data_IF_210382436688
#
_entry.id   IF_210382436688
#
_cell.length_a   1.000
_cell.length_b   1.000
_cell.length_c   1.000
_cell.angle_alpha   90.00
_cell.angle_beta   90.00
_cell.angle_gamma   90.00
#
_symmetry.space_group_name_H-M   'P 1'
#
loop_
_entity.id
_entity.type
_entity.pdbx_description
1 polymer ?
#
# COMPACT_ATOMS: atom_id res chain seq x y z
N UNK A 1 2.50 -39.63 11.96
CA UNK A 1 2.03 -37.42 12.81
C UNK A 1 2.29 -37.59 13.49
N UNK A 2 2.35 -36.24 14.28
CA UNK A 2 2.43 -35.81 15.45
C UNK A 2 1.46 -35.02 15.73
N UNK A 3 1.01 -34.55 17.41
CA UNK A 3 -0.15 -33.58 17.49
C UNK A 3 0.98 -32.20 18.05
N UNK A 4 0.28 -31.28 18.23
CA UNK A 4 0.95 -29.79 18.57
C UNK A 4 1.46 -30.02 19.41
N UNK A 5 1.68 -31.32 20.76
CA UNK A 5 2.54 -31.51 21.72
C UNK A 5 3.75 -32.04 21.85
N UNK A 6 3.81 -32.64 19.74
CA UNK A 6 4.56 -33.63 19.57
C UNK A 6 4.57 -35.33 20.40
N UNK A 7 3.44 -35.77 20.50
CA UNK A 7 2.72 -37.13 21.06
C UNK A 7 2.21 -37.83 19.85
N UNK A 8 3.33 -39.32 19.79
CA UNK A 8 2.61 -39.58 17.98
C UNK A 8 1.10 -40.05 17.90
N UNK A 9 1.17 -39.82 16.75
CA UNK A 9 -0.62 -40.04 16.78
C UNK A 9 -0.28 -41.10 15.32
N UNK A 10 -1.39 -42.27 15.86
CA UNK A 10 -1.46 -43.73 15.20
C UNK A 10 -2.62 -43.77 14.56
N UNK A 11 -3.73 -42.77 14.61
CA UNK A 11 -4.80 -42.94 13.70
C UNK A 11 -5.10 -41.61 13.24
N UNK A 12 -5.83 -40.66 12.09
CA UNK A 12 -5.99 -39.64 12.08
C UNK A 12 -7.04 -39.91 11.10
N UNK A 13 -7.51 -41.28 10.71
CA UNK A 13 -9.18 -41.31 10.23
C UNK A 13 -9.71 -41.71 11.17
N UNK A 14 -9.85 -42.39 11.96
CA UNK A 14 -11.11 -42.19 13.32
C UNK A 14 -11.00 -41.70 14.48
N UNK A 15 -12.53 -40.97 15.21
CA UNK A 15 -12.41 -40.84 16.35
C UNK A 15 -11.91 -41.66 17.38
N UNK A 16 -11.86 -41.57 18.50
CA UNK A 16 -11.79 -42.53 19.79
C UNK A 16 -13.73 -42.74 20.29
N UNK A 17 -14.49 -43.93 20.15
CA UNK A 17 -15.66 -44.24 19.95
C UNK A 17 -16.02 -45.13 21.14
N UNK A 18 -17.29 -45.27 21.33
CA UNK A 18 -17.63 -46.63 22.31
C UNK A 18 -17.79 -47.46 21.24
N UNK A 19 -17.00 -48.38 20.96
CA UNK A 19 -16.95 -49.47 19.80
C UNK A 19 -17.19 -49.01 18.25
N UNK A 20 -17.54 -49.34 17.04
CA UNK A 20 -17.58 -48.74 16.24
C UNK A 20 -18.77 -48.06 15.32
N UNK A 21 -20.16 -47.77 16.15
CA UNK A 21 -20.86 -47.23 16.19
C UNK A 21 -21.68 -46.79 17.08
N UNK A 22 -20.64 -46.20 17.99
CA UNK A 22 -21.07 -45.73 19.46
C UNK A 22 -20.54 -44.25 19.40
N UNK A 23 -21.11 -43.38 20.50
CA UNK A 23 -20.57 -41.58 20.41
C UNK A 23 -18.94 -41.64 20.76
N UNK A 24 -18.72 -40.75 20.37
CA UNK A 24 -16.96 -39.83 20.42
C UNK A 24 -17.09 -39.69 21.89
N UNK A 25 -15.46 -39.84 22.44
CA UNK A 25 -15.60 -40.02 23.49
C UNK A 25 -15.08 -38.49 23.66
N UNK A 26 -14.96 -37.85 25.17
CA UNK A 26 -14.43 -36.00 24.83
C UNK A 26 -12.87 -36.54 25.44
N UNK A 27 -12.63 -37.66 25.50
CA UNK A 27 -10.86 -37.92 25.91
C UNK A 27 -10.49 -38.23 24.94
N UNK A 28 -10.67 -37.81 23.76
CA UNK A 28 -10.06 -37.89 22.23
C UNK A 28 -9.19 -36.68 22.31
N UNK A 29 -7.96 -36.54 22.93
CA UNK A 29 -7.55 -35.31 22.95
C UNK A 29 -6.44 -35.35 21.21
N UNK A 30 -6.29 -35.89 20.44
CA UNK A 30 -6.21 -35.88 19.20
C UNK A 30 -6.92 -34.86 17.90
N UNK A 31 -8.47 -35.91 18.52
CA UNK A 31 -9.43 -35.05 17.80
C UNK A 31 -9.76 -33.36 18.53
N UNK A 32 -9.48 -33.11 19.65
CA UNK A 32 -9.85 -31.53 20.44
C UNK A 32 -8.72 -31.05 19.98
N UNK A 33 -7.19 -31.15 19.71
CA UNK A 33 -6.14 -30.81 19.74
C UNK A 33 -6.27 -30.10 17.83
N UNK A 34 -6.71 -30.86 16.72
CA UNK A 34 -6.98 -30.68 15.42
C UNK A 34 -7.64 -30.05 15.78
N UNK A 35 -8.92 -30.10 15.98
CA UNK A 35 -10.44 -29.24 16.04
C UNK A 35 -10.04 -27.98 16.32
N UNK A 36 -9.45 -27.90 17.33
CA UNK A 36 -9.46 -26.34 18.48
C UNK A 36 -8.21 -25.64 17.43
N UNK A 37 -7.04 -25.87 16.98
CA UNK A 37 -6.32 -25.37 15.74
C UNK A 37 -7.24 -24.78 14.52
N UNK A 38 -7.85 -25.38 14.12
CA UNK A 38 -8.49 -25.41 12.33
C UNK A 38 -9.53 -24.45 12.68
N UNK A 39 -10.61 -23.83 14.27
CA UNK A 39 -11.35 -23.88 14.96
C UNK A 39 -10.62 -21.88 14.66
N UNK A 40 -9.42 -21.51 15.04
CA UNK A 40 -8.38 -20.59 15.42
C UNK A 40 -7.40 -20.51 13.97
N UNK A 41 -7.65 -20.98 12.84
CA UNK A 41 -6.63 -20.34 11.50
C UNK A 41 -6.84 -19.11 11.40
N UNK A 42 -7.96 -18.57 11.51
CA UNK A 42 -8.63 -17.12 10.97
C UNK A 42 -7.91 -15.54 11.79
N UNK A 43 -7.16 -14.65 11.27
CA UNK A 43 -6.94 -13.51 11.36
C UNK A 43 -7.89 -12.49 11.05
N UNK A 44 -8.13 -11.10 11.35
CA UNK A 44 -8.63 -10.24 10.83
C UNK A 44 -7.95 -10.36 9.70
N UNK A 45 -8.81 -9.51 8.54
CA UNK A 45 -7.99 -9.84 7.37
C UNK A 45 -7.27 -7.93 7.35
N UNK A 46 -6.79 -7.47 6.41
CA UNK A 46 -6.62 -6.16 6.30
C UNK A 46 -7.86 -5.59 6.00
N UNK A 47 -8.02 -3.97 6.87
CA UNK A 47 -9.10 -2.98 6.70
C UNK A 47 -9.66 -2.69 5.01
N UNK A 48 -8.63 -2.21 4.51
CA UNK A 48 -8.36 -2.27 2.84
C UNK A 48 -7.47 -3.23 2.35
N UNK A 49 -7.11 -3.31 1.54
CA UNK A 49 -5.80 -4.40 0.59
C UNK A 49 -6.13 -5.54 0.95
N UNK A 50 -7.12 -6.19 1.44
CA UNK A 50 -7.09 -7.65 2.10
C UNK A 50 -6.80 -8.35 1.20
N UNK A 51 -7.30 -8.67 -0.31
CA UNK A 51 -7.43 -9.01 -1.40
C UNK A 51 -5.43 -8.82 -2.04
N UNK A 52 -4.91 -10.00 -1.88
CA UNK A 52 -3.45 -9.21 -2.74
C UNK A 52 -2.64 -10.78 -2.42
N UNK A 53 -1.56 -10.63 -3.40
CA UNK A 53 -0.28 -11.39 -3.57
C UNK A 53 1.20 -10.84 -3.35
N UNK A 54 1.82 -11.75 -2.78
CA UNK A 54 3.14 -11.09 -2.24
C UNK A 54 4.20 -12.52 -2.73
N UNK A 55 5.64 -11.53 -2.76
CA UNK A 55 6.70 -12.17 -3.52
C UNK A 55 8.12 -11.78 -2.57
N UNK A 56 9.13 -12.44 -2.94
CA UNK A 56 10.45 -12.03 -2.15
C UNK A 56 11.47 -11.37 -3.27
N UNK A 57 12.19 -10.88 -3.10
CA UNK A 57 13.12 -10.30 -4.42
C UNK A 57 14.65 -9.50 -3.75
N UNK A 58 15.26 -9.04 -4.94
CA UNK A 58 16.38 -8.12 -4.85
C UNK A 58 15.89 -6.24 -5.32
N UNK A 59 16.61 -5.94 -4.40
CA UNK A 59 16.81 -4.43 -5.19
C UNK A 59 18.30 -4.40 -5.43
N UNK A 60 18.96 -3.89 -6.47
CA UNK A 60 20.17 -3.23 -6.64
C UNK A 60 20.15 -1.79 -6.85
N UNK A 61 21.03 -1.25 -6.29
CA UNK A 61 21.15 0.13 -6.35
C UNK A 61 22.53 0.56 -7.67
N UNK A 62 21.45 1.44 -8.40
CA UNK A 62 22.05 1.52 -9.79
C UNK A 62 23.23 2.54 -9.71
N UNK A 63 22.96 3.51 -9.08
CA UNK A 63 24.20 4.80 -8.66
C UNK A 63 23.88 5.19 -7.35
N UNK A 64 25.28 5.48 -6.60
CA UNK A 64 24.74 6.21 -5.72
C UNK A 64 24.26 7.10 -4.91
N UNK A 65 23.22 7.36 -4.16
CA UNK A 65 22.67 8.25 -3.88
C UNK A 65 23.01 9.40 -2.98
N UNK A 66 24.39 9.11 -2.38
CA UNK A 66 24.93 9.90 -1.23
C UNK A 66 24.97 11.20 -1.47
N UNK A 67 25.03 11.55 -2.47
CA UNK A 67 24.42 13.30 -2.59
C UNK A 67 23.24 13.63 -1.74
N UNK A 68 22.28 12.82 -2.03
CA UNK A 68 20.90 13.23 -1.47
C UNK A 68 20.48 12.38 -0.47
N UNK A 69 20.69 11.29 0.13
CA UNK A 69 20.48 10.61 1.42
C UNK A 69 21.70 10.09 1.99
N UNK A 70 21.49 9.85 3.56
CA UNK A 70 22.50 8.53 4.09
C UNK A 70 22.18 7.39 4.38
N UNK A 71 21.16 7.15 3.79
CA UNK A 71 20.16 5.57 3.79
C UNK A 71 21.60 4.44 3.00
N UNK A 72 21.52 3.64 4.30
CA UNK A 72 22.38 2.81 3.45
C UNK A 72 22.60 2.08 2.46
N UNK A 73 21.32 1.70 1.87
CA UNK A 73 21.12 0.58 1.11
C UNK A 73 21.68 1.71 -0.10
N UNK A 74 21.63 2.69 -0.56
CA UNK A 74 21.48 3.72 -1.46
C UNK A 74 23.42 4.30 -1.42
N UNK A 75 24.19 3.89 -0.64
CA UNK A 75 25.13 4.47 -0.10
C UNK A 75 26.10 3.99 -1.70
N UNK A 76 25.91 2.92 -2.35
CA UNK A 76 26.87 2.10 -3.15
C UNK A 76 26.23 2.00 -4.75
N UNK A 77 26.95 2.17 -5.72
CA UNK A 77 26.52 0.75 -6.86
C UNK A 77 26.44 -0.91 -6.95
N UNK A 78 25.84 -1.02 -7.29
CA UNK A 78 25.60 -2.72 -7.23
C UNK A 78 25.56 -2.91 -5.99
N UNK A 79 25.48 -2.07 -4.59
CA UNK A 79 24.85 -3.02 -3.82
C UNK A 79 23.38 -3.23 -3.67
N UNK A 80 23.29 -4.90 -3.42
CA UNK A 80 22.21 -6.22 -2.76
C UNK A 80 21.33 -5.45 -2.09
N UNK A 81 19.95 -5.46 -1.75
CA UNK A 81 19.26 -5.09 -0.44
C UNK A 81 18.19 -6.14 -0.74
N UNK A 82 17.61 -7.11 0.00
CA UNK A 82 16.57 -8.07 0.29
C UNK A 82 15.41 -6.98 0.28
N UNK A 83 14.15 -7.65 -0.49
CA UNK A 83 12.91 -6.91 -0.24
C UNK A 83 11.95 -8.22 0.03
N UNK A 84 11.02 -7.71 -0.14
CA UNK A 84 9.39 -8.70 0.10
C UNK A 84 8.73 -7.47 -0.40
N UNK A 85 7.81 -7.60 -1.31
CA UNK A 85 6.70 -6.39 -2.15
C UNK A 85 5.32 -7.45 -1.51
N UNK A 86 4.22 -6.83 -1.93
CA UNK A 86 3.10 -6.84 -1.65
C UNK A 86 2.10 -6.34 -2.57
N UNK A 87 1.37 -6.56 -3.16
CA UNK A 87 0.18 -6.27 -4.47
C UNK A 87 -0.93 -6.90 -4.39
N UNK A 88 -1.43 -5.81 -4.30
CA UNK A 88 -3.01 -6.05 -3.49
C UNK A 88 -4.61 -4.62 -4.30
N UNK A 89 -5.68 -5.57 -4.41
CA UNK A 89 -6.44 -4.26 -4.72
C UNK A 89 -7.13 -3.49 -3.23
N UNK A 90 -7.78 -2.56 -3.26
CA UNK A 90 -8.10 -1.67 -2.37
C UNK A 90 -9.36 -2.24 -1.29
N UNK A 91 -10.78 -2.00 -2.17
CA UNK A 91 -11.56 -1.81 -1.75
C UNK A 91 -12.71 -3.55 -1.12
N UNK A 92 -12.31 -4.74 -2.13
CA UNK A 92 -12.62 -5.86 -2.01
C UNK A 92 -11.84 -6.64 -0.31
N UNK A 93 -12.60 -7.10 0.22
CA UNK A 93 -12.04 -8.14 1.25
C UNK A 93 -11.71 -9.53 0.61
N UNK A 94 -10.64 -10.65 1.19
CA UNK A 94 -9.68 -11.68 0.87
C UNK A 94 -10.12 -12.11 -0.11
N UNK A 95 -11.42 -12.60 -0.10
CA UNK A 95 -12.17 -13.17 -1.67
C UNK A 95 -12.52 -12.33 -2.73
N UNK A 96 -12.42 -11.50 -2.74
CA UNK A 96 -12.62 -10.56 -4.21
C UNK A 96 -11.53 -11.46 -5.66
N UNK A 97 -12.34 -10.67 -6.38
CA UNK A 97 -11.66 -11.05 -7.60
C UNK A 97 -10.73 -9.81 -7.93
N UNK A 98 -9.41 -9.86 -8.37
CA UNK A 98 -8.41 -9.42 -8.69
C UNK A 98 -8.29 -8.20 -10.10
N UNK A 99 -9.32 -8.29 -10.96
CA UNK A 99 -9.71 -7.99 -12.30
C UNK A 99 -10.85 -7.17 -11.97
N UNK A 100 -10.78 -6.13 -11.00
CA UNK A 100 -11.59 -4.78 -10.83
C UNK A 100 -11.33 -3.40 -10.80
N UNK A 101 -12.10 -3.01 -11.10
CA UNK A 101 -11.63 -1.36 -11.22
C UNK A 101 -11.45 -0.81 -9.82
N UNK A 102 -10.06 -0.56 -9.38
CA UNK A 102 -9.45 -0.14 -8.16
C UNK A 102 -8.25 0.20 -8.06
N UNK A 103 -7.54 0.99 -7.27
CA UNK A 103 -6.78 0.72 -6.88
C UNK A 103 -6.21 -0.32 -6.59
N UNK A 104 -4.84 -0.32 -7.18
CA UNK A 104 -3.50 -1.58 -6.68
C UNK A 104 -2.87 -1.10 -5.43
N UNK A 105 -2.19 -1.39 -4.56
CA UNK A 105 -1.22 -1.50 -3.88
C UNK A 105 -0.23 -1.88 -4.40
N UNK A 106 1.08 -1.11 -4.18
CA UNK A 106 2.30 -1.56 -3.95
C UNK A 106 3.17 -1.30 -3.24
N UNK A 107 3.40 -2.30 -2.31
CA UNK A 107 4.37 -2.22 -0.63
C UNK A 107 5.29 -3.17 -1.28
N UNK A 108 6.55 -2.22 -0.74
CA UNK A 108 7.68 -2.81 -0.78
C UNK A 108 8.36 -2.59 0.81
N UNK A 109 9.17 -3.60 0.78
CA UNK A 109 9.89 -3.78 2.12
C UNK A 109 11.39 -3.62 1.81
N UNK A 110 12.27 -3.29 2.75
CA UNK A 110 13.29 -3.56 2.45
C UNK A 110 14.39 -3.93 3.22
N UNK A 111 14.85 -4.96 3.91
CA UNK A 111 15.66 -5.37 4.70
C UNK A 111 16.93 -4.58 4.66
N UNK A 112 17.09 -3.52 5.26
CA UNK A 112 18.58 -3.07 5.45
C UNK A 112 19.36 -3.63 6.41
N UNK A 113 20.57 -2.88 5.92
CA UNK A 113 21.58 -3.13 7.64
C UNK A 113 21.05 -1.95 8.71
N UNK A 114 20.03 -0.95 8.42
CA UNK A 114 19.78 -0.15 9.88
C UNK A 114 18.96 -0.01 10.13
N UNK A 115 18.03 -1.34 9.59
CA UNK A 115 16.42 -1.62 9.94
C UNK A 115 16.02 -2.09 9.20
N UNK A 116 14.25 -2.06 8.88
CA UNK A 116 12.93 -2.41 7.64
C UNK A 116 12.92 -0.80 7.28
N UNK A 117 12.98 -0.64 6.15
CA UNK A 117 12.17 0.23 5.32
C UNK A 117 10.82 -0.21 4.42
N UNK A 118 10.27 0.44 4.43
CA UNK A 118 9.00 0.49 4.10
C UNK A 118 8.93 1.83 2.75
N UNK A 119 8.60 1.11 1.57
CA UNK A 119 7.75 2.26 0.46
C UNK A 119 6.44 1.78 0.01
N UNK A 120 5.35 2.26 0.72
CA UNK A 120 3.88 1.98 0.92
C UNK A 120 3.32 2.42 0.20
N UNK A 121 3.20 2.55 -1.51
CA UNK A 121 2.58 2.85 -2.66
C UNK A 121 1.38 2.31 -3.19
N UNK A 122 1.67 2.90 -4.17
CA UNK A 122 -0.30 2.84 -4.94
C UNK A 122 0.00 2.69 -6.71
N UNK A 123 -0.31 1.87 -7.74
CA UNK A 123 0.23 2.14 -8.91
C UNK A 123 -0.44 3.33 -9.63
N UNK A 124 -0.95 4.09 -8.87
CA UNK A 124 -1.64 5.62 -9.73
C UNK A 124 -0.35 6.44 -8.29
N UNK A 125 -0.19 7.49 -8.80
CA UNK A 125 0.86 8.41 -8.48
C UNK A 125 -0.18 9.41 -7.41
N UNK A 126 -1.29 9.60 -7.34
CA UNK A 126 -2.19 10.53 -6.81
C UNK A 126 -3.10 9.99 -5.77
N UNK A 127 -3.45 10.16 -4.71
CA UNK A 127 -4.88 9.90 -4.04
C UNK A 127 -6.53 10.59 -4.32
N UNK A 128 -7.29 10.34 -3.52
CA UNK A 128 -8.76 10.72 -3.62
C UNK A 128 -8.34 12.50 -3.03
N UNK A 129 -7.62 11.87 -1.58
CA UNK A 129 -7.84 12.95 -0.41
C UNK A 129 -6.42 13.31 0.19
N UNK A 130 -6.25 14.59 0.60
CA UNK A 130 -5.45 14.76 0.82
C UNK A 130 -5.41 15.03 2.52
N UNK A 131 -5.84 14.64 3.44
CA UNK A 131 -6.08 14.69 4.66
C UNK A 131 -6.21 13.51 5.34
N UNK A 132 -5.84 12.69 6.22
CA UNK A 132 -6.07 11.04 6.71
C UNK A 132 -7.26 11.53 7.30
N UNK A 133 -7.64 12.76 7.93
CA UNK A 133 -9.42 12.77 8.56
C UNK A 133 -10.40 12.01 7.69
N UNK A 134 -10.36 12.03 6.65
CA UNK A 134 -11.11 12.05 5.65
C UNK A 134 -11.15 10.21 5.38
N UNK A 135 -10.07 9.46 5.98
CA UNK A 135 -9.61 8.06 5.18
C UNK A 135 -11.15 7.09 5.25
N UNK A 136 -11.25 7.08 6.73
CA UNK A 136 -12.19 6.42 7.03
C UNK A 136 -13.60 6.84 6.03
N UNK A 137 -14.13 8.13 6.00
CA UNK A 137 -15.53 8.30 5.04
C UNK A 137 -15.27 7.89 3.61
N UNK A 138 -13.93 7.79 3.01
CA UNK A 138 -13.63 7.73 1.71
C UNK A 138 -13.71 5.69 2.03
N UNK A 139 -13.17 5.09 3.10
CA UNK A 139 -13.31 3.99 3.12
C UNK A 139 -15.00 3.69 2.95
N UNK A 140 -15.23 4.06 4.13
CA UNK A 140 -16.99 3.74 4.26
C UNK A 140 -17.75 4.00 3.16
N UNK A 141 -17.50 5.33 2.16
CA UNK A 141 -18.05 5.19 0.52
C UNK A 141 -17.93 4.13 -0.24
N UNK A 142 -17.23 3.86 -0.72
CA UNK A 142 -16.41 2.78 -1.42
C UNK A 142 -16.53 1.27 -0.76
N UNK A 143 -16.96 0.91 0.30
CA UNK A 143 -16.86 -0.37 0.79
C UNK A 143 -18.65 -0.89 0.75
N UNK A 144 -19.50 -2.30 1.12
CA UNK A 144 -20.77 -2.18 1.00
C UNK A 144 -21.64 -1.65 2.05
N UNK A 145 -22.58 -1.33 1.94
CA UNK A 145 -23.29 -0.37 2.74
C UNK A 145 -23.66 -0.81 4.13
N UNK A 146 -23.83 -0.08 5.15
CA UNK A 146 -23.90 -1.25 6.82
C UNK A 146 -25.40 -1.72 7.21
N UNK A 147 -26.03 -1.17 6.01
CA UNK A 147 -27.72 -1.82 6.08
C UNK A 147 -28.13 -2.93 5.29
N UNK A 148 -27.37 -3.24 4.00
CA UNK A 148 -27.45 -4.41 3.12
C UNK A 148 -25.97 -5.21 2.78
N UNK A 149 -24.92 -4.59 3.74
CA UNK A 149 -23.35 -5.55 2.77
C UNK A 149 -23.17 -5.60 1.16
N UNK A 150 -24.11 -4.66 0.64
CA UNK A 150 -23.90 -4.57 -0.80
C UNK A 150 -23.08 -3.19 -0.97
N UNK A 151 -22.58 -3.56 -2.34
CA UNK A 151 -21.35 -2.52 -2.50
C UNK A 151 -22.92 -1.25 -3.12
N UNK A 152 -22.57 -0.06 -2.95
CA UNK A 152 -23.35 1.20 -3.04
C UNK A 152 -22.81 2.08 -3.65
N UNK A 153 -23.09 2.37 -5.26
CA UNK A 153 -22.87 3.25 -6.31
C UNK A 153 -22.52 5.01 -5.78
N UNK A 154 -23.73 5.09 -5.29
CA UNK A 154 -24.48 6.44 -4.75
C UNK A 154 -23.80 7.01 -3.66
N UNK A 155 -23.11 5.67 -2.94
CA UNK A 155 -22.41 6.32 -1.53
C UNK A 155 -20.97 6.48 -2.40
N UNK A 156 -20.32 5.76 -2.99
CA UNK A 156 -18.84 6.40 -3.53
C UNK A 156 -19.61 7.81 -4.10
N UNK A 157 -20.04 7.81 -5.04
CA UNK A 157 -20.22 9.31 -5.81
C UNK A 157 -20.54 10.29 -5.26
N UNK A 158 -22.23 9.99 -4.21
CA UNK A 158 -21.90 11.40 -3.40
C UNK A 158 -20.64 11.73 -2.71
N UNK A 159 -19.70 10.82 -2.15
CA UNK A 159 -18.76 11.34 -1.64
C UNK A 159 -17.81 12.22 -2.32
N UNK A 160 -17.18 11.21 -3.24
CA UNK A 160 -16.24 12.00 -4.24
C UNK A 160 -16.68 13.15 -5.19
N UNK A 161 -18.92 13.07 -5.21
CA UNK A 161 -18.88 14.65 -5.88
C UNK A 161 -18.80 16.11 -4.75
N UNK A 162 -18.63 15.61 -3.47
CA UNK A 162 -18.39 16.35 -2.33
C UNK A 162 -17.44 16.61 -2.01
N UNK A 163 -16.22 15.99 -2.59
CA UNK A 163 -15.00 15.97 -2.46
C UNK A 163 -14.11 16.32 -3.94
N UNK A 164 -14.20 17.30 -3.97
CA UNK A 164 -13.49 18.22 -5.13
C UNK A 164 -11.99 17.71 -5.57
N UNK A 165 -11.34 17.53 -4.31
CA UNK A 165 -9.95 17.14 -4.79
C UNK A 165 -9.74 15.96 -5.41
N UNK A 166 -10.64 14.87 -5.57
CA UNK A 166 -10.73 13.34 -5.83
C UNK A 166 -10.86 14.02 -7.30
N UNK A 167 -10.94 14.68 -7.88
CA UNK A 167 -11.24 14.83 -9.62
C UNK A 167 -9.85 14.36 -9.77
N UNK A 168 -8.99 14.35 -9.65
CA UNK A 168 -7.54 13.57 -10.60
C UNK A 168 -7.82 12.39 -10.02
N UNK A 169 -7.48 11.63 -9.24
CA UNK A 169 -7.60 10.00 -9.06
C UNK A 169 -8.35 9.63 -9.65
N UNK A 170 -9.80 9.93 -9.51
CA UNK A 170 -10.96 9.67 -10.55
C UNK A 170 -10.45 9.85 -11.81
N UNK A 171 -10.12 10.69 -12.28
CA UNK A 171 -9.51 10.67 -14.11
C UNK A 171 -8.69 9.10 -14.38
N UNK A 172 -7.77 9.21 -13.40
CA UNK A 172 -6.99 8.07 -13.45
C UNK A 172 -7.25 6.60 -13.49
N UNK A 173 -8.25 6.58 -12.07
CA UNK A 173 -9.10 5.52 -11.86
C UNK A 173 -10.26 4.78 -12.77
N UNK A 174 -10.37 5.73 -13.74
CA UNK A 174 -11.67 5.63 -14.60
C UNK A 174 -11.33 5.60 -15.82
N UNK A 175 -9.75 6.01 -16.60
CA UNK A 175 -8.91 5.67 -16.96
C UNK A 175 -8.93 4.01 -17.70
N UNK A 176 -8.05 3.82 -18.43
CA UNK A 176 -7.83 2.17 -18.63
C UNK A 176 -6.72 1.59 -17.77
N UNK A 177 -6.11 2.33 -17.02
CA UNK A 177 -5.49 1.96 -15.80
C UNK A 177 -5.72 1.92 -14.82
N UNK A 178 -6.72 2.12 -14.35
CA UNK A 178 -7.61 1.24 -13.97
C UNK A 178 -8.04 -0.09 -13.51
N UNK A 179 -7.80 -0.96 -14.74
CA UNK A 179 -8.02 -1.86 -14.54
C UNK A 179 -6.57 -2.79 -15.12
N UNK A 180 -5.94 -3.14 -14.61
CA UNK A 180 -4.58 -3.91 -14.33
C UNK A 180 -4.47 -5.40 -14.96
N UNK A 181 -4.04 -5.61 -15.75
CA UNK A 181 -3.87 -7.27 -16.22
C UNK A 181 -2.87 -8.08 -15.57
N UNK A 182 -1.82 -7.70 -14.91
CA UNK A 182 -1.12 -7.93 -14.25
C UNK A 182 -0.25 -7.27 -12.94
N UNK A 183 0.08 -7.84 -11.95
CA UNK A 183 1.18 -6.79 -10.95
C UNK A 183 2.24 -6.61 -11.81
N UNK A 184 2.82 -7.91 -12.59
CA UNK A 184 4.46 -7.01 -13.02
C UNK A 184 3.91 -6.23 -13.89
N UNK A 185 2.80 -5.69 -14.85
CA UNK A 185 2.97 -4.81 -15.89
C UNK A 185 1.72 -3.98 -15.40
N UNK A 186 2.52 -3.22 -14.37
CA UNK A 186 2.06 -1.86 -13.80
C UNK A 186 2.89 -1.13 -12.95
N UNK A 187 3.09 0.07 -13.28
CA UNK A 187 3.45 0.92 -12.63
C UNK A 187 3.24 1.17 -11.10
N UNK A 188 4.57 1.54 -10.21
CA UNK A 188 3.82 1.75 -8.88
C UNK A 188 4.55 3.76 -8.58
N UNK A 189 4.38 4.16 -7.50
CA UNK A 189 4.55 5.16 -7.25
C UNK A 189 4.09 5.10 -5.74
N UNK A 190 5.35 5.80 -4.81
CA UNK A 190 5.26 6.43 -3.09
C UNK A 190 3.88 7.11 -3.03
N UNK A 191 3.42 8.17 -3.91
CA UNK A 191 1.99 9.15 -3.81
C UNK A 191 2.65 10.15 -3.26
N UNK A 192 2.87 9.83 -1.67
CA UNK A 192 3.21 10.94 -0.57
C UNK A 192 4.23 11.60 -1.40
N UNK A 193 4.45 12.64 -1.01
CA UNK A 193 6.25 13.14 -1.22
C UNK A 193 7.11 13.01 0.39
N UNK A 194 8.27 12.39 0.25
CA UNK A 194 9.13 12.23 1.54
C UNK A 194 10.13 12.97 1.35
N UNK A 195 11.27 13.28 2.28
CA UNK A 195 12.60 13.54 2.60
C UNK A 195 13.48 13.34 2.72
N UNK A 196 15.00 13.17 1.75
CA UNK A 196 15.86 12.48 1.58
C UNK A 196 16.96 13.24 2.39
N UNK A 197 17.68 13.33 3.14
CA UNK A 197 18.23 13.74 4.44
C UNK A 197 19.90 13.43 3.66
N UNK A 198 21.04 14.34 3.19
CA UNK A 198 22.48 13.64 3.06
C UNK A 198 23.71 13.78 4.40
N UNK A 199 24.32 13.04 4.37
CA UNK A 199 25.42 13.21 5.50
C UNK A 199 26.04 14.79 5.10
N UNK A 200 25.56 16.02 4.74
CA UNK A 200 25.51 17.12 5.26
C UNK A 200 24.42 17.51 6.42
N UNK A 201 23.30 17.17 6.21
CA UNK A 201 22.19 17.40 6.62
C UNK A 201 20.85 18.27 5.09
N UNK A 202 21.58 18.29 4.58
CA UNK A 202 20.80 18.69 3.44
C UNK A 202 19.28 18.01 2.97
N UNK A 203 18.31 18.68 3.32
CA UNK A 203 17.05 17.99 3.12
C UNK A 203 16.44 18.52 1.03
N UNK A 204 15.81 17.30 0.94
CA UNK A 204 15.05 17.37 -1.05
C UNK A 204 13.77 16.21 -0.35
N UNK A 205 12.76 17.19 -0.90
CA UNK A 205 11.69 16.74 -1.21
C UNK A 205 11.73 15.98 -2.26
N UNK A 206 11.19 14.49 -1.95
CA UNK A 206 11.28 12.76 -2.98
C UNK A 206 10.06 12.57 -3.49
N UNK A 207 9.67 11.91 -4.55
CA UNK A 207 8.93 11.35 -4.81
C UNK A 207 9.32 10.31 -5.84
N UNK A 208 8.81 9.03 -5.12
CA UNK A 208 9.18 7.55 -5.59
C UNK A 208 8.47 6.84 -6.71
N UNK A 209 8.83 6.71 -7.97
CA UNK A 209 8.18 5.88 -9.29
C UNK A 209 9.27 4.71 -9.15
N UNK A 210 8.02 3.50 -9.46
CA UNK A 210 8.92 2.33 -9.75
C UNK A 210 8.08 1.74 -11.55
N UNK A 211 9.00 2.24 -12.68
CA UNK A 211 8.60 2.02 -13.91
C UNK A 211 8.62 0.37 -14.24
N UNK A 212 7.85 -0.31 -14.73
CA UNK A 212 7.72 -1.86 -14.89
C UNK A 212 9.14 -1.71 -15.83
N UNK A 213 9.67 -2.92 -15.92
CA UNK A 213 10.47 -3.43 -17.34
C UNK A 213 9.52 -4.07 -18.41
N UNK A 214 8.30 -4.67 -18.10
CA UNK A 214 7.38 -5.72 -18.80
C UNK A 214 6.31 -4.62 -19.64
N UNK A 215 6.63 -3.11 -19.08
CA UNK A 215 5.69 -2.31 -19.90
C UNK A 215 4.47 -2.37 -18.70
N UNK A 216 3.87 -1.21 -19.43
CA UNK A 216 2.10 -1.38 -18.88
C UNK A 216 1.30 -1.96 -19.25
N UNK A 217 0.12 -2.29 -19.23
CA UNK A 217 -0.90 -3.21 -19.54
C UNK A 217 -1.88 -3.62 -18.91
N UNK A 218 -2.96 -3.01 -19.77
CA UNK A 218 -4.65 -2.92 -18.63
C UNK A 218 -5.34 -3.49 -20.05
N UNK A 219 -6.75 -4.33 -18.94
CA UNK A 219 -7.51 -5.14 -19.62
C UNK A 219 -8.91 -3.92 -20.03
N UNK A 220 -9.40 -4.60 -21.00
CA UNK A 220 -10.69 -3.96 -21.03
C UNK A 220 -11.96 -4.24 -20.18
N UNK A 221 -13.24 -3.41 -20.26
CA UNK A 221 -14.09 -3.89 -19.46
C UNK A 221 -14.51 -5.35 -18.93
N UNK A 222 -15.02 -5.65 -20.53
CA UNK A 222 -15.92 -7.01 -21.15
C UNK A 222 -14.82 -7.97 -20.33
N UNK A 223 -13.52 -8.11 -20.49
CA UNK A 223 -12.17 -8.93 -20.11
C UNK A 223 -12.11 -9.26 -18.37
N UNK A 224 -12.33 -7.86 -18.06
CA UNK A 224 -12.77 -8.09 -16.64
C UNK A 224 -13.48 -8.39 -15.86
N UNK A 225 -14.68 -7.82 -16.68
CA UNK A 225 -16.15 -8.66 -15.63
C UNK A 225 -15.65 -10.46 -16.25
N UNK A 226 -15.53 -10.58 -17.28
CA UNK A 226 -15.61 -12.53 -17.72
C UNK A 226 -14.40 -12.72 -16.29
N UNK A 227 -12.85 -11.93 -16.38
CA UNK A 227 -11.97 -13.04 -15.56
C UNK A 227 -12.97 -12.83 -13.97
N UNK A 228 -13.41 -11.71 -13.73
CA UNK A 228 -14.00 -11.54 -12.31
C UNK A 228 -14.71 -12.70 -12.11
N UNK A 229 -15.23 -13.43 -12.58
CA UNK A 229 -16.20 -14.81 -12.71
C UNK A 229 -15.28 -15.90 -12.70
N UNK A 230 -14.76 -15.94 -13.95
CA UNK A 230 -14.16 -17.21 -14.13
C UNK A 230 -12.61 -17.85 -13.91
N UNK A 231 -11.77 -16.65 -12.80
CA UNK A 231 -11.01 -16.74 -12.24
C UNK A 231 -10.60 -15.83 -11.37
N UNK A 232 -11.15 -15.29 -10.72
CA UNK A 232 -11.10 -14.09 -9.20
C UNK A 232 -9.60 -13.95 -9.17
N UNK A 233 -8.76 -14.66 -9.21
CA UNK A 233 -7.54 -14.63 -8.88
C UNK A 233 -5.94 -14.64 -9.98
N UNK A 234 -6.75 -14.23 -11.01
CA UNK A 234 -6.18 -13.80 -12.32
C UNK A 234 -4.92 -13.09 -12.07
N UNK A 235 -4.76 -11.99 -11.51
CA UNK A 235 -3.45 -11.23 -11.26
C UNK A 235 -2.39 -12.07 -10.30
N UNK A 236 -3.00 -12.21 -9.03
CA UNK A 236 -1.81 -12.95 -8.25
C UNK A 236 -1.33 -14.21 -8.73
N UNK A 237 -2.08 -15.23 -9.42
CA UNK A 237 -1.68 -16.35 -10.16
C UNK A 237 -0.77 -15.98 -11.29
N UNK A 238 -0.89 -15.25 -11.78
CA UNK A 238 0.34 -14.90 -12.99
C UNK A 238 1.26 -14.27 -12.41
N UNK A 239 1.71 -13.45 -11.25
CA UNK A 239 2.78 -13.57 -10.40
C UNK A 239 3.16 -14.88 -10.00
N UNK A 240 2.37 -15.51 -9.42
CA UNK A 240 3.40 -16.87 -9.04
C UNK A 240 3.91 -17.77 -10.21
N UNK A 241 2.74 -17.55 -11.47
CA UNK A 241 3.60 -18.68 -12.26
C UNK A 241 4.46 -17.95 -13.46
N UNK A 242 4.28 -16.93 -13.07
CA UNK A 242 6.03 -15.38 -13.91
C UNK A 242 7.40 -16.08 -13.44
N UNK A 243 6.98 -16.13 -11.81
CA UNK A 243 8.29 -16.13 -10.92
C UNK A 243 8.30 -17.78 -10.84
N UNK A 244 7.27 -18.78 -10.77
CA UNK A 244 7.74 -20.22 -11.02
C UNK A 244 8.39 -20.25 -12.32
N UNK A 245 8.04 -19.70 -13.12
CA UNK A 245 8.51 -20.54 -14.86
C UNK A 245 10.10 -19.28 -14.68
N UNK A 246 10.87 -18.78 -13.77
CA UNK A 246 12.11 -17.96 -13.71
C UNK A 246 12.03 -16.95 -14.91
N UNK A 247 10.34 -16.31 -15.29
CA UNK A 247 10.34 -15.05 -15.65
C UNK A 247 10.04 -13.65 -14.99
N UNK A 248 11.03 -13.85 -14.07
CA UNK A 248 10.91 -12.41 -13.15
C UNK A 248 10.82 -10.99 -13.42
N UNK A 249 9.55 -10.57 -12.80
CA UNK A 249 9.09 -9.32 -12.82
C UNK A 249 10.06 -8.46 -12.37
N UNK A 250 10.14 -7.16 -13.04
CA UNK A 250 11.83 -5.97 -12.71
C UNK A 250 11.00 -5.28 -12.77
N UNK A 251 11.23 -3.95 -11.82
CA UNK A 251 10.78 -2.82 -11.49
C UNK A 251 12.45 -1.88 -11.55
N UNK A 252 12.09 -0.60 -12.54
CA UNK A 252 13.44 0.45 -12.10
C UNK A 252 12.22 1.03 -11.09
N UNK A 253 13.27 1.67 -9.82
CA UNK A 253 13.64 2.81 -8.77
C UNK A 253 13.87 4.04 -9.70
N UNK A 254 12.83 5.35 -9.52
CA UNK A 254 13.22 6.55 -10.11
C UNK A 254 13.17 7.28 -9.25
N UNK A 255 13.45 8.58 -8.55
CA UNK A 255 13.04 9.81 -8.19
C UNK A 255 12.72 11.11 -8.80
N UNK A 256 12.01 11.91 -8.46
CA UNK A 256 11.87 13.48 -8.57
C UNK A 256 12.58 13.99 -7.15
N UNK A 257 13.30 14.63 -7.09
CA UNK A 257 13.87 15.41 -6.34
C UNK A 257 13.53 17.02 -6.07
N UNK A 258 12.94 17.78 -5.30
CA UNK A 258 12.87 19.03 -5.13
C UNK A 258 13.53 19.74 -4.01
N UNK A 259 13.91 20.75 -4.32
CA UNK A 259 14.21 21.64 -3.43
C UNK A 259 12.90 22.46 -2.67
N UNK A 260 13.51 23.05 -1.44
CA UNK A 260 12.58 23.63 -0.64
C UNK A 260 12.25 24.75 -1.20
N UNK A 261 12.95 25.65 -1.76
CA UNK A 261 13.04 26.74 -2.35
C UNK A 261 12.22 27.15 -3.60
N UNK A 262 12.10 25.78 -4.28
CA UNK A 262 11.30 25.79 -5.63
C UNK A 262 9.69 25.64 -4.92
N UNK A 263 9.38 25.43 -3.99
CA UNK A 263 8.12 25.34 -3.70
C UNK A 263 7.29 26.66 -3.81
N UNK A 264 7.63 27.68 -3.87
CA UNK A 264 7.09 29.34 -3.82
C UNK A 264 6.58 28.90 -5.57
N UNK A 265 7.29 29.27 -6.15
CA UNK A 265 7.44 28.63 -8.08
C UNK A 265 5.70 28.03 -8.25
N UNK A 266 5.54 26.94 -6.97
CA UNK A 266 4.20 26.32 -8.04
C UNK A 266 2.99 26.68 -7.53
N UNK A 267 2.17 26.50 -8.72
CA UNK A 267 0.78 26.94 -8.01
C UNK A 267 -0.06 25.71 -7.20
N UNK A 268 0.24 24.76 -6.92
CA UNK A 268 -0.45 23.52 -6.10
C UNK A 268 0.68 23.62 -4.78
N UNK A 269 0.27 22.65 -4.03
CA UNK A 269 1.18 22.86 -2.79
C UNK A 269 1.79 21.13 -3.19
N UNK A 270 3.49 21.25 -3.41
CA UNK A 270 3.90 19.90 -2.97
C UNK A 270 4.01 19.03 -2.77
N UNK A 271 3.41 19.00 -1.16
CA UNK A 271 3.34 17.91 0.14
C UNK A 271 1.24 17.75 -0.65
N UNK A 272 0.89 17.96 -1.47
CA UNK A 272 -0.66 17.50 -1.52
C UNK A 272 -0.39 16.14 -2.27
N UNK A 273 -0.71 15.31 -2.18
CA UNK A 273 -0.87 13.85 -1.97
C UNK A 273 -2.15 13.56 -3.11
N UNK A 274 -3.10 14.70 -3.72
CA UNK A 274 -3.62 14.76 -5.16
C UNK A 274 -2.55 15.42 -6.28
N UNK A 275 -1.35 15.19 -5.95
CA UNK A 275 -0.73 16.52 -7.62
C UNK A 275 0.61 15.52 -7.57
N UNK A 276 0.68 15.56 -8.75
CA UNK A 276 1.72 14.54 -9.44
C UNK A 276 3.27 16.30 -9.65
N UNK A 277 4.24 16.38 -9.87
CA UNK A 277 5.18 16.86 -9.86
C UNK A 277 5.21 16.86 -11.68
N UNK A 278 5.54 17.71 -12.70
CA UNK A 278 6.26 17.69 -14.09
C UNK A 278 7.46 16.66 -13.92
N UNK A 279 7.53 15.50 -15.01
CA UNK A 279 8.97 15.04 -15.20
C UNK A 279 9.85 16.48 -16.34
N UNK A 280 9.18 17.19 -16.84
CA UNK A 280 9.99 17.96 -17.37
C UNK A 280 10.64 19.32 -16.55
N UNK A 281 9.88 19.55 -15.51
CA UNK A 281 11.00 20.32 -14.08
C UNK A 281 11.55 20.00 -13.33
N UNK A 282 11.15 18.52 -13.06
CA UNK A 282 11.69 17.35 -11.68
C UNK A 282 11.58 16.04 -12.55
N UNK A 283 12.54 15.95 -13.29
CA UNK A 283 13.32 14.62 -14.31
C UNK A 283 13.65 13.59 -13.34
N UNK A 284 13.49 12.87 -13.93
CA UNK A 284 13.44 11.44 -13.22
C UNK A 284 14.73 10.94 -13.06
N UNK A 285 15.15 10.60 -11.38
CA UNK A 285 16.50 10.25 -11.62
C UNK A 285 16.38 8.48 -11.47
N UNK A 286 17.07 7.91 -11.93
CA UNK A 286 17.47 6.47 -12.10
C UNK A 286 18.03 6.06 -10.64
N UNK A 287 17.55 5.49 -9.52
CA UNK A 287 17.76 4.70 -7.89
C UNK A 287 18.69 3.28 -8.22
N UNK A 288 17.64 2.48 -8.97
CA UNK A 288 18.01 0.92 -8.69
C UNK A 288 17.09 0.08 -9.67
N UNK A 289 17.19 -1.21 -9.25
CA UNK A 289 16.54 -2.01 -10.04
C UNK A 289 15.83 -3.19 -8.94
N UNK A 290 14.60 -3.29 -8.68
CA UNK A 290 13.76 -4.39 -8.30
C UNK A 290 13.35 -5.71 -8.95
N UNK A 291 14.35 -6.47 -8.54
CA UNK A 291 13.71 -8.05 -8.96
C UNK A 291 13.01 -9.06 -8.50
N UNK A 292 12.21 -9.43 -8.53
CA UNK A 292 11.03 -10.03 -8.25
C UNK A 292 11.47 -11.30 -8.30
N UNK A 293 11.90 -12.15 -7.56
CA UNK A 293 13.01 -13.72 -7.97
C UNK A 293 11.88 -15.18 -7.31
N UNK A 294 11.32 -15.35 -6.12
CA UNK A 294 11.15 -16.07 -5.34
C UNK A 294 9.75 -16.07 -4.35
N UNK A 295 8.61 -17.05 -4.91
CA UNK A 295 7.51 -17.25 -4.52
C UNK A 295 7.37 -17.33 -2.81
N UNK A 296 6.54 -16.60 -1.69
CA UNK A 296 6.04 -17.11 -0.51
C UNK A 296 6.56 -18.87 -0.59
N UNK A 297 6.75 -19.15 0.90
CA UNK A 297 6.57 -20.76 0.33
C UNK A 297 5.47 -21.15 1.23
N UNK A 298 4.88 -20.03 2.30
CA UNK A 298 3.97 -20.17 3.08
C UNK A 298 3.33 -18.84 2.59
N UNK A 299 1.70 -18.71 1.88
CA UNK A 299 0.75 -17.36 1.72
C UNK A 299 0.66 -16.86 2.76
N UNK A 300 0.11 -17.48 4.08
CA UNK A 300 -0.57 -17.05 5.04
C UNK A 300 1.07 -16.45 6.04
N UNK A 301 1.43 -16.88 6.43
CA UNK A 301 3.13 -16.70 7.05
C UNK A 301 3.57 -15.62 6.32
N UNK A 302 3.59 -15.70 5.16
CA UNK A 302 4.86 -14.59 4.18
C UNK A 302 3.55 -13.51 3.66
N UNK A 303 2.78 -13.60 3.36
CA UNK A 303 2.20 -12.44 2.89
C UNK A 303 0.87 -11.84 3.56
N UNK A 304 -0.18 -13.00 4.31
CA UNK A 304 -1.51 -12.79 4.73
C UNK A 304 -0.20 -11.68 5.73
N UNK A 305 0.47 -12.37 6.75
CA UNK A 305 0.75 -11.75 8.06
C UNK A 305 2.06 -10.81 7.42
N UNK A 306 2.33 -10.35 6.29
CA UNK A 306 2.83 -9.30 6.06
C UNK A 306 2.28 -7.94 6.83
N UNK A 307 3.25 -6.63 7.22
CA UNK A 307 2.96 -5.85 8.08
C UNK A 307 4.07 -4.42 7.36
N UNK A 308 3.10 -3.37 6.73
CA UNK A 308 4.19 -2.17 6.12
C UNK A 308 3.64 -1.06 6.42
N UNK A 309 5.11 -0.13 6.86
CA UNK A 309 4.50 1.14 7.83
C UNK A 309 5.31 2.16 6.82
N UNK A 310 4.49 3.02 6.70
CA UNK A 310 5.41 4.30 6.15
C UNK A 310 6.55 5.45 7.15
N UNK A 311 6.06 4.75 7.97
CA UNK A 311 7.21 5.33 9.49
C UNK A 311 7.69 4.02 9.58
N UNK A 312 7.85 2.73 9.19
CA UNK A 312 9.13 2.12 8.85
C UNK A 312 10.46 2.85 8.21
N UNK A 313 11.16 4.11 8.63
CA UNK A 313 12.41 4.93 8.34
C UNK A 313 13.33 4.21 8.74
N UNK A 314 14.24 4.64 7.54
CA UNK A 314 15.91 4.20 8.35
C UNK A 314 16.68 5.80 8.19
N UNK A 315 17.91 6.16 8.90
CA UNK A 315 18.95 7.41 8.43
C UNK A 315 18.31 7.58 7.21
N UNK A 316 18.38 8.91 7.30
CA UNK A 316 18.56 9.12 5.80
C UNK A 316 17.36 9.84 4.85
N UNK A 317 16.33 9.77 5.53
CA UNK A 317 14.84 8.98 5.18
C UNK A 317 13.91 9.44 5.89
N UNK A 318 13.16 10.88 5.52
CA UNK A 318 11.99 11.55 6.39
C UNK A 318 10.69 11.54 6.35
N UNK A 319 9.48 11.79 6.89
CA UNK A 319 8.22 11.99 6.03
C UNK A 319 8.33 13.72 6.22
N UNK A 320 7.44 13.70 4.75
CA UNK A 320 7.08 15.36 4.92
C UNK A 320 5.75 15.62 5.55
N UNK A 321 5.54 17.07 5.01
CA UNK A 321 4.36 17.40 6.40
C UNK A 321 2.98 17.15 5.45
N UNK A 322 2.95 16.01 4.47
CA UNK A 322 2.01 15.57 3.80
C UNK A 322 0.95 15.36 4.73
N UNK A 323 -0.29 15.96 4.98
CA UNK A 323 -1.38 15.29 6.18
C UNK A 323 -1.94 14.07 6.03
N UNK A 324 -2.10 13.57 4.71
CA UNK A 324 -2.50 12.30 4.49
C UNK A 324 -1.21 11.09 5.14
N UNK A 325 -0.15 11.72 5.17
CA UNK A 325 0.99 10.62 5.10
C UNK A 325 1.32 10.89 6.49
N UNK A 326 1.13 12.09 7.01
CA UNK A 326 1.32 11.98 8.94
C UNK A 326 0.41 10.90 9.50
N UNK A 327 -1.22 10.82 9.24
CA UNK A 327 -1.92 9.79 9.34
C UNK A 327 -1.78 8.43 9.17
N UNK A 328 -1.19 8.36 7.77
CA UNK A 328 -0.67 7.07 7.43
C UNK A 328 0.35 6.13 8.81
N UNK A 329 1.71 7.54 9.33
CA UNK A 329 2.51 7.16 9.82
C UNK A 329 2.08 6.55 11.45
N UNK A 330 0.88 6.97 12.01
CA UNK A 330 0.11 6.38 12.63
C UNK A 330 -0.57 4.83 12.41
N UNK A 331 -1.34 5.09 11.82
CA UNK A 331 -2.48 4.26 11.64
C UNK A 331 -2.36 2.57 10.60
N UNK A 332 -1.20 2.49 10.36
CA UNK A 332 -0.70 1.32 10.01
C UNK A 332 0.04 0.52 10.85
N UNK A 333 0.51 1.19 11.64
CA UNK A 333 1.28 0.15 12.92
C UNK A 333 0.26 0.34 14.12
N UNK A 334 -0.72 0.95 13.93
CA UNK A 334 -1.82 0.55 15.08
C UNK A 334 -2.78 -0.51 15.14
N UNK A 335 -3.10 -0.50 13.37
CA UNK A 335 -4.21 -1.70 12.67
C UNK A 335 -3.18 -2.93 13.07
N UNK A 336 -2.36 -3.02 12.57
CA UNK A 336 -1.06 -4.04 13.14
C UNK A 336 -0.84 -4.69 14.30
N UNK A 337 -0.51 -4.15 15.28
CA UNK A 337 -0.91 -4.89 16.27
C UNK A 337 -2.26 -5.26 16.72
N UNK A 338 -3.86 -4.54 16.18
CA UNK A 338 -4.31 -4.76 16.51
C UNK A 338 -4.70 -6.48 16.00
N UNK A 339 -4.66 -6.72 13.93
CA UNK A 339 -4.55 -7.69 13.41
C UNK A 339 -3.57 -9.05 13.79
N UNK A 340 -2.97 -8.55 13.87
CA UNK A 340 -1.46 -9.69 14.41
C UNK A 340 -0.96 -9.71 15.61
N UNK A 341 -1.22 -9.08 16.27
CA UNK A 341 -0.61 -8.77 18.03
C UNK A 341 0.40 -7.86 18.02
N UNK A 342 0.71 -7.70 19.56
CA UNK A 342 1.64 -6.55 19.93
C UNK A 342 2.43 -6.95 19.24
N UNK A 343 3.32 -8.13 19.00
CA UNK A 343 4.66 -8.60 18.77
C UNK A 343 4.65 -8.86 17.28
N UNK A 344 3.70 -8.75 16.36
CA UNK A 344 3.93 -8.87 15.01
C UNK A 344 5.29 -8.70 14.45
N UNK A 345 6.23 -7.98 14.71
CA UNK A 345 7.16 -7.30 14.15
C UNK A 345 8.16 -8.91 14.69
N UNK A 346 7.93 -9.49 15.12
CA UNK A 346 8.77 -11.33 15.32
C UNK A 346 8.52 -11.92 14.43
N UNK A 347 7.37 -12.11 14.11
CA UNK A 347 6.79 -12.82 12.67
C UNK A 347 8.00 -12.89 11.46
N UNK A 348 8.62 -13.64 10.83
CA UNK A 348 9.90 -13.76 10.12
C UNK A 348 9.91 -12.79 9.34
N UNK A 349 8.25 -13.05 8.37
CA UNK A 349 8.34 -11.59 7.15
C UNK A 349 8.48 -10.09 7.70
N UNK A 350 8.23 -9.80 8.99
CA UNK A 350 8.29 -8.87 9.63
C UNK A 350 9.83 -8.46 10.18
N UNK A 351 10.50 -9.22 10.43
CA UNK A 351 11.40 -9.31 10.97
C UNK A 351 12.70 -8.41 10.67
N UNK A 352 13.33 -7.69 11.52
CA UNK A 352 14.82 -7.08 10.84
C UNK A 352 15.07 -7.85 10.40
N UNK A 353 17.07 -7.69 9.72
CA UNK A 353 18.22 -8.60 9.65
C UNK A 353 18.65 -7.58 10.48
N UNK A 354 18.55 -6.68 10.52
CA UNK A 354 19.53 -5.45 11.78
C UNK A 354 19.00 -6.05 13.44
N UNK A 355 20.42 -6.21 13.84
CA UNK A 355 20.13 -6.69 15.23
C UNK A 355 18.90 -5.46 16.17
N UNK A 356 17.77 -6.36 16.90
CA UNK A 356 17.00 -5.66 17.66
C UNK A 356 17.42 -5.82 19.04
N UNK A 357 17.68 -4.18 19.55
CA UNK A 357 18.13 -4.12 20.57
C UNK A 357 17.56 -2.94 21.68
N UNK A 358 16.55 -3.36 22.53
CA UNK A 358 15.74 -2.42 23.08
C UNK A 358 15.14 -2.93 24.50
N UNK A 359 14.75 -2.01 25.39
CA UNK A 359 14.01 -2.86 26.53
C UNK A 359 12.59 -2.91 26.63
N UNK A 360 11.75 -3.37 25.33
CA UNK A 360 10.44 -3.78 25.38
C UNK A 360 10.43 -5.69 25.80
N UNK A 361 9.41 -5.75 25.96
CA UNK A 361 9.24 -7.18 26.90
C UNK A 361 8.10 -7.56 26.43
N UNK A 362 7.56 -8.60 26.91
CA UNK A 362 5.95 -9.37 26.80
C UNK A 362 5.58 -9.62 25.86
N UNK A 363 4.34 -9.01 26.49
CA UNK A 363 3.11 -9.19 25.20
C UNK A 363 3.03 -10.89 24.64
N UNK A 364 1.24 -10.90 23.89
CA UNK A 364 1.30 -12.20 24.05
C UNK A 364 1.91 -12.98 22.55
N UNK A 365 2.09 -13.91 22.24
CA UNK A 365 2.53 -14.44 21.60
C UNK A 365 4.30 -14.43 21.06
N UNK A 366 5.39 -13.57 22.60
CA UNK A 366 6.50 -13.35 22.74
C UNK A 366 7.27 -14.88 22.63
N UNK A 367 7.99 -15.07 21.55
CA UNK A 367 8.53 -16.36 20.77
C UNK A 367 10.26 -15.69 20.76
N UNK A 368 10.61 -13.86 20.91
CA UNK A 368 11.78 -13.92 21.53
C UNK A 368 12.13 -13.86 22.53
N UNK A 369 13.38 -14.91 23.11
CA UNK A 369 13.50 -14.53 24.62
C UNK A 369 14.71 -13.76 24.79
N UNK A 370 14.24 -12.45 24.99
CA UNK A 370 15.72 -11.60 25.53
C UNK A 370 15.87 -12.38 26.97
N UNK A 371 17.56 -12.59 27.22
CA UNK A 371 17.92 -13.20 29.03
C UNK A 371 18.17 -11.73 29.58
N UNK A 372 18.34 -10.76 29.16
CA UNK A 372 18.46 -9.65 30.19
C UNK A 372 17.60 -9.50 30.85
N UNK A 373 18.32 -9.67 32.20
CA UNK A 373 17.40 -8.77 33.68
C UNK A 373 17.23 -7.02 33.43
N UNK A 374 17.71 -6.80 32.81
CA UNK A 374 17.78 -5.21 33.09
C UNK A 374 16.87 -5.07 32.20
N UNK A 375 15.52 -4.23 31.70
CA UNK A 375 14.93 -3.82 30.81
C UNK A 375 14.35 -2.24 31.54
N UNK A 376 15.21 -1.45 31.74
CA UNK A 376 14.92 0.10 32.04
C UNK A 376 16.20 0.85 31.61
N UNK A 377 15.74 2.28 31.46
CA UNK A 377 17.19 2.86 31.39
C UNK A 377 16.48 4.70 31.79
N UNK A 378 17.43 5.07 32.69
CA UNK A 378 18.67 4.61 32.83
C UNK A 378 18.96 3.76 33.71
N UNK A 379 19.89 2.50 33.55
CA UNK A 379 20.55 1.88 34.67
C UNK A 379 22.42 1.73 34.27
N UNK A 380 22.21 1.15 35.66
CA UNK A 380 23.43 0.90 36.32
C UNK A 380 23.57 -0.74 36.20
N UNK A 381 23.01 -1.75 36.56
CA UNK A 381 23.02 -3.09 36.44
C UNK A 381 23.46 -3.86 35.53
N UNK A 382 22.80 -3.10 34.26
CA UNK A 382 23.60 -3.37 32.82
C UNK A 382 24.31 -2.34 32.21
N UNK A 383 25.03 -1.66 32.93
CA UNK A 383 26.04 -0.66 32.54
C UNK A 383 24.86 0.59 31.39
N UNK A 384 24.12 0.84 31.92
CA UNK A 384 22.93 1.52 31.10
C UNK A 384 22.50 1.19 28.97
N UNK A 385 23.34 -0.29 29.58
CA UNK A 385 22.56 -1.05 27.89
C UNK A 385 21.09 -1.22 28.12
N UNK A 386 20.78 -1.31 26.83
CA UNK A 386 21.48 -0.77 25.22
C UNK A 386 21.75 0.67 25.16
N UNK A 387 23.13 0.94 24.61
CA UNK A 387 22.75 2.77 24.56
C UNK A 387 22.46 2.99 22.94
N UNK A 388 22.04 4.60 23.53
CA UNK A 388 21.87 5.33 22.20
C UNK A 388 23.13 4.87 20.87
N UNK A 389 22.79 5.01 19.39
CA UNK A 389 23.87 4.89 18.84
C UNK A 389 24.08 6.02 18.23
N UNK A 390 25.73 6.34 18.48
CA UNK A 390 26.58 7.84 18.29
C UNK A 390 26.54 8.15 16.86
N UNK A 391 24.91 8.55 16.27
CA UNK A 391 24.90 8.98 14.63
C UNK A 391 24.66 10.57 14.70
N UNK A 392 24.93 11.23 13.80
CA UNK A 392 25.29 12.63 14.22
C UNK A 392 24.00 12.49 13.30
N UNK A 393 23.05 13.30 14.13
CA UNK A 393 21.80 13.68 13.12
C UNK A 393 22.10 15.14 12.50
N UNK A 394 21.00 15.24 11.70
CA UNK A 394 20.85 16.09 10.72
C UNK A 394 20.34 17.34 11.86
N UNK A 395 20.56 18.71 11.40
CA UNK A 395 20.05 19.52 11.98
C UNK A 395 18.59 19.61 12.06
N UNK A 396 17.70 19.96 13.18
CA UNK A 396 16.19 20.01 13.30
C UNK A 396 15.78 20.27 12.15
N UNK A 397 14.66 20.09 11.55
CA UNK A 397 14.01 21.56 11.31
C UNK A 397 13.22 22.55 11.93
N UNK A 398 13.54 23.96 11.07
CA UNK A 398 12.96 24.64 11.78
C UNK A 398 10.91 24.46 11.48
N UNK A 399 9.96 24.91 12.54
CA UNK A 399 8.70 24.57 11.68
C UNK A 399 8.13 26.03 12.85
N UNK A 400 7.30 26.86 12.19
CA UNK A 400 6.53 27.96 12.71
C UNK A 400 4.92 28.21 12.44
N UNK A 401 4.21 28.59 13.29
CA UNK A 401 2.54 28.80 12.56
C UNK A 401 1.93 28.79 13.97
N UNK A 402 0.82 29.11 13.37
CA UNK A 402 -0.55 28.78 14.61
C UNK A 402 -0.49 27.02 14.78
N UNK A 403 -0.85 26.36 16.09
CA UNK A 403 -1.55 25.36 16.09
C UNK A 403 -3.18 25.68 15.19
N UNK A 404 -3.36 24.98 14.26
CA UNK A 404 -4.79 25.21 13.71
C UNK A 404 -5.38 23.79 12.43
N UNK A 405 -7.14 23.98 12.45
CA UNK A 405 -6.94 22.85 11.50
C UNK A 405 -7.99 23.61 10.23
N UNK A 406 -7.18 24.25 9.37
CA UNK A 406 -6.99 24.80 8.41
C UNK A 406 -7.16 23.98 6.50
N UNK A 407 -7.69 24.26 5.87
CA UNK A 407 -7.32 23.46 4.38
C UNK A 407 -5.57 23.95 3.99
N UNK A 408 -4.56 23.21 3.32
CA UNK A 408 -3.75 23.83 2.46
C UNK A 408 -4.47 25.08 1.73
N UNK A 409 -3.54 26.15 1.36
CA UNK A 409 -3.61 27.14 0.40
C UNK A 409 -3.88 26.94 -0.97
N UNK A 410 -2.60 26.26 -1.41
CA UNK A 410 -2.95 25.99 -2.77
C UNK A 410 -3.83 24.46 -3.07
N UNK A 411 -4.95 24.48 -2.90
CA UNK A 411 -5.80 23.33 -3.28
C UNK A 411 -5.65 22.87 -4.71
N UNK A 412 -5.83 23.96 -5.25
CA UNK A 412 -6.06 23.95 -7.33
C UNK A 412 -6.91 22.28 -7.59
N UNK A 413 -7.82 21.85 -7.74
CA UNK A 413 -8.44 20.50 -7.53
C UNK A 413 -8.24 19.89 -8.61
N UNK A 414 -8.57 20.91 -9.45
CA UNK A 414 -9.01 20.74 -11.15
C UNK A 414 -8.23 20.70 -11.96
N UNK A 415 -7.04 21.44 -12.24
CA UNK A 415 -5.90 21.83 -13.03
C UNK A 415 -5.41 20.37 -13.57
N UNK A 416 -4.86 19.94 -12.76
CA UNK A 416 -4.11 18.63 -12.83
C UNK A 416 -4.92 17.63 -13.61
N UNK A 417 -6.29 17.62 -13.23
CA UNK A 417 -7.25 16.36 -13.64
C UNK A 417 -7.74 16.91 -15.65
N UNK A 418 -7.88 18.23 -15.49
CA UNK A 418 -7.93 18.36 -17.09
C UNK A 418 -6.68 18.42 -17.79
N UNK A 419 -5.57 18.43 -17.41
CA UNK A 419 -4.25 18.18 -18.42
C UNK A 419 -4.06 16.77 -18.53
N UNK A 420 -4.76 15.39 -17.09
CA UNK A 420 -4.66 14.45 -17.66
C UNK A 420 -5.61 13.96 -19.17
N UNK A 421 -7.03 14.68 -18.46
CA UNK A 421 -7.60 14.40 -19.43
C UNK A 421 -7.27 15.25 -21.01
N UNK A 422 -6.99 15.92 -21.21
CA UNK A 422 -6.24 16.71 -22.44
C UNK A 422 -5.42 15.39 -23.03
N UNK A 423 -4.62 14.60 -22.47
CA UNK A 423 -3.45 13.99 -22.84
C UNK A 423 -3.72 13.06 -23.15
N UNK A 424 -4.65 12.31 -22.60
CA UNK A 424 -5.16 11.23 -23.25
C UNK A 424 -5.61 11.17 -24.97
N UNK A 425 -5.34 10.21 -25.06
CA UNK A 425 -5.98 9.78 -26.88
C UNK A 425 -7.67 10.16 -26.89
N UNK A 426 -8.28 10.55 -27.98
CA UNK A 426 -9.38 10.39 -28.23
C UNK A 426 -10.61 8.89 -27.93
N UNK A 427 -9.53 8.03 -27.95
CA UNK A 427 -10.09 6.34 -27.91
C UNK A 427 -10.37 6.70 -25.82
N UNK A 428 -9.37 6.55 -25.80
CA UNK A 428 -8.62 6.79 -23.99
C UNK A 428 -9.60 7.65 -23.08
N UNK A 429 -10.20 8.81 -24.11
CA UNK A 429 -11.13 10.11 -23.80
C UNK A 429 -12.55 9.47 -23.65
N UNK A 430 -13.10 8.65 -24.75
CA UNK A 430 -14.79 8.04 -24.85
C UNK A 430 -14.16 6.79 -23.84
N UNK A 431 -13.29 5.96 -23.47
CA UNK A 431 -13.11 4.81 -22.35
C UNK A 431 -13.63 5.76 -21.09
N UNK A 432 -12.72 6.55 -20.70
CA UNK A 432 -12.81 7.48 -19.39
C UNK A 432 -14.23 7.94 -19.13
N UNK A 433 -15.05 8.84 -20.22
CA UNK A 433 -16.49 9.25 -19.91
C UNK A 433 -17.44 8.16 -19.87
N UNK A 434 -17.52 7.20 -20.55
CA UNK A 434 -18.70 5.42 -20.45
C UNK A 434 -18.23 4.73 -19.12
N UNK A 435 -16.75 4.91 -18.57
CA UNK A 435 -16.50 4.29 -17.73
C UNK A 435 -17.25 5.22 -16.42
N UNK A 436 -17.15 6.11 -16.08
CA UNK A 436 -17.89 7.20 -15.06
C UNK A 436 -19.17 7.54 -15.97
N UNK A 437 -19.63 7.39 -16.93
CA UNK A 437 -21.26 7.69 -16.96
C UNK A 437 -22.13 6.07 -16.89
N UNK A 438 -21.02 5.04 -17.13
CA UNK A 438 -22.26 3.94 -16.34
C UNK A 438 -22.53 3.89 -14.58
N UNK A 439 -21.78 4.36 -14.02
CA UNK A 439 -21.49 4.14 -12.67
C UNK A 439 -22.63 5.69 -12.31
N UNK A 440 -22.77 6.89 -12.94
CA UNK A 440 -23.26 8.02 -12.43
C UNK A 440 -24.93 7.77 -12.88
N UNK A 441 -24.72 6.79 -13.90
CA UNK A 441 -26.36 6.93 -14.42
C UNK A 441 -27.47 5.70 -13.56
N UNK A 442 -26.87 5.36 -11.97
CA UNK A 442 -27.09 4.52 -11.05
C UNK A 442 -27.51 5.39 -10.33
N UNK A 443 -27.34 6.89 -9.87
CA UNK A 443 -26.91 7.81 -9.13
C UNK A 443 -28.45 8.49 -9.10
N UNK A 444 -28.79 9.33 -8.14
CA UNK A 444 -29.67 10.42 -7.40
C UNK A 444 -29.20 11.73 -8.76
N UNK A 445 -30.02 12.46 -9.09
CA UNK A 445 -30.29 13.60 -10.29
C UNK A 445 -29.10 14.88 -9.34
N UNK A 446 -29.28 15.00 -8.55
CA UNK A 446 -28.24 15.89 -7.64
C UNK A 446 -26.81 15.64 -7.35
N UNK A 447 -26.42 14.11 -7.12
CA UNK A 447 -24.77 13.34 -7.33
C UNK A 447 -24.64 13.76 -8.76
N UNK A 448 -25.12 13.20 -9.86
CA UNK A 448 -24.93 13.17 -11.06
C UNK A 448 -24.54 14.95 -11.73
N UNK A 449 -25.35 15.98 -11.20
CA UNK A 449 -25.39 17.19 -11.49
C UNK A 449 -24.02 18.07 -10.61
N UNK A 450 -23.53 17.30 -9.83
CA UNK A 450 -22.49 17.62 -8.99
C UNK A 450 -20.82 17.27 -9.42
N UNK A 451 -21.45 15.60 -9.73
CA UNK A 451 -20.27 15.21 -10.09
C UNK A 451 -19.67 15.87 -11.52
N UNK A 452 -20.62 15.92 -12.29
CA UNK A 452 -20.54 16.41 -14.25
C UNK A 452 -19.57 17.85 -13.74
N UNK A 453 -20.36 18.75 -12.42
CA UNK A 453 -19.68 20.05 -12.58
C UNK A 453 -18.04 19.90 -12.42
N UNK A 454 -17.70 19.38 -11.29
CA UNK A 454 -16.62 18.69 -10.70
C UNK A 454 -15.24 18.12 -12.33
N UNK A 455 -16.01 17.72 -12.91
CA UNK A 455 -15.75 17.91 -14.33
C UNK A 455 -15.50 18.48 -15.23
N UNK A 456 -16.46 19.51 -15.00
CA UNK A 456 -16.51 20.77 -16.03
C UNK A 456 -15.50 21.53 -15.82
N UNK A 457 -15.25 21.73 -14.39
CA UNK A 457 -14.25 22.72 -13.87
C UNK A 457 -13.16 22.17 -14.19
N UNK A 458 -12.12 21.10 -14.42
CA UNK A 458 -11.62 20.38 -14.98
C UNK A 458 -10.99 21.01 -16.53
N UNK A 459 -12.00 20.15 -17.13
CA UNK A 459 -12.34 20.29 -18.52
C UNK A 459 -13.70 20.60 -19.17
N UNK A 460 -14.14 21.44 -20.15
CA UNK A 460 -15.60 21.78 -20.55
C UNK A 460 -15.98 20.79 -20.92
N UNK A 461 -14.92 20.22 -21.88
CA UNK A 461 -15.23 18.99 -22.92
C UNK A 461 -15.66 17.52 -21.96
N UNK A 462 -15.05 17.16 -21.29
CA UNK A 462 -14.82 16.27 -20.38
C UNK A 462 -16.29 15.99 -19.32
N UNK A 463 -16.96 17.25 -19.08
CA UNK A 463 -18.17 17.60 -17.81
C UNK A 463 -19.19 17.25 -19.13
N UNK A 464 -18.97 17.33 -20.59
CA UNK A 464 -20.56 18.11 -21.21
C UNK A 464 -20.44 16.18 -21.80
N UNK A 465 -19.36 15.88 -22.22
CA UNK A 465 -19.13 14.22 -22.57
C UNK A 465 -19.46 12.60 -21.79
N UNK A 466 -19.20 13.38 -20.53
CA UNK A 466 -19.94 11.99 -19.39
C UNK A 466 -21.23 12.39 -19.00
N UNK A 467 -21.67 13.95 -19.25
CA UNK A 467 -23.36 14.15 -18.61
C UNK A 467 -23.85 13.48 -20.24
N UNK A 468 -23.21 13.53 -21.49
CA UNK A 468 -23.98 13.18 -22.51
C UNK A 468 -24.59 11.36 -22.48
N UNK A 469 -23.16 10.92 -22.40
CA UNK A 469 -23.46 9.34 -21.97
C UNK A 469 -24.09 9.32 -21.28
N UNK A 470 -24.38 9.62 -19.71
CA UNK A 470 -25.37 9.47 -18.70
C UNK A 470 -26.87 9.46 -19.52
N UNK A 471 -27.23 10.71 -19.84
CA UNK A 471 -27.94 10.76 -20.46
C UNK A 471 -28.76 9.99 -21.68
N UNK A 472 -27.73 8.71 -22.44
CA UNK A 472 -27.94 7.96 -23.04
C UNK A 472 -27.91 7.20 -22.53
N UNK A 473 -27.82 6.58 -21.52
CA UNK A 473 -28.14 5.33 -20.82
C UNK A 473 -29.43 5.15 -19.38
N UNK A 474 -29.98 6.68 -19.38
CA UNK A 474 -31.19 6.49 -18.47
C UNK A 474 -32.06 6.70 -20.19
#
# INVERSE_FOLDING_TARGET
>A
MTDSLGRLVVDDQNSLTVGCGGMTLLEDMQLIDKLAHFNRERIPERVVHAKGAGAFGVFTTSQSMKAYTCADFLQCANKSTNVFVRFSTTGGSRGSADTVRDIRGFAVKFYTNQGIYDIVGNHIPVFFIRDAMKFPDLVHASKPAPNSNLRNIEHFWDFISCTPESTHVIAWLYSDLGLVSSYSKMNGYGVNTFIWVNGAGIRRYIKYHWKSLQGVETISRQKATELSGSNPDFAASQLFEDIACGNYPRYELYVQMMCEKDVCNLDFDPLDPTKIWSEQDFPLCKVGVMTLNRNPENFFAQVEQAAFCPASLIPGIELSADKLLQGRSFAYADTQRYRLGANYAQIPVNRSLSPICNNQRDGAMTYHCDTEPVNYSPNSLNGNSPHPVPLQLPPPAHALGYITRTPITKQNDFYQAGIFYERLSKIEQVHLCENIARELCQCRKDIVDRAVQNFTNACPEWGAQVLKNVRKLL
#
